data_IF_641983640261
#
_entry.id   IF_641983640261
#
_cell.length_a   1.000
_cell.length_b   1.000
_cell.length_c   1.000
_cell.angle_alpha   90.00
_cell.angle_beta   90.00
_cell.angle_gamma   90.00
#
_symmetry.space_group_name_H-M   'P 1'
#
loop_
_entity.id
_entity.type
_entity.pdbx_description
1 polymer ?
#
# COMPACT_ATOMS: atom_id res chain seq x y z
N UNK A 1 -12.04 11.01 5.31
CA UNK A 1 -11.91 10.13 3.48
C UNK A 1 -12.92 11.48 3.09
N UNK A 2 -12.47 11.41 1.21
CA UNK A 2 -13.57 12.21 0.33
C UNK A 2 -14.15 10.96 -0.09
N UNK A 3 -15.62 11.38 -0.28
CA UNK A 3 -16.58 10.81 -1.30
C UNK A 3 -16.68 11.64 -2.41
N UNK A 4 -17.15 11.20 -3.23
CA UNK A 4 -17.57 11.67 -4.87
C UNK A 4 -19.02 11.34 -5.49
N UNK A 5 -19.62 11.61 -5.87
CA UNK A 5 -20.88 10.59 -7.05
C UNK A 5 -20.50 10.91 -8.20
N UNK A 6 -20.10 9.46 -8.86
CA UNK A 6 -19.81 9.29 -9.88
C UNK A 6 -21.45 8.97 -10.97
N UNK A 7 -21.15 9.42 -11.96
CA UNK A 7 -21.85 9.01 -12.99
C UNK A 7 -22.02 7.61 -13.53
N UNK A 8 -23.31 6.86 -13.84
CA UNK A 8 -23.41 5.24 -13.98
C UNK A 8 -23.90 5.50 -15.47
N UNK A 9 -23.60 4.74 -16.43
CA UNK A 9 -23.71 4.66 -17.89
C UNK A 9 -24.19 3.96 -18.10
N UNK A 10 -25.05 3.40 -18.98
CA UNK A 10 -25.65 1.86 -19.45
C UNK A 10 -24.39 1.54 -20.27
N UNK A 11 -24.32 0.25 -20.60
CA UNK A 11 -23.26 -0.89 -21.71
C UNK A 11 -23.93 -1.80 -22.19
N UNK A 12 -24.48 -2.11 -22.85
CA UNK A 12 -25.44 -2.66 -22.98
C UNK A 12 -26.38 -3.48 -22.03
N UNK A 13 -26.64 -4.43 -21.63
CA UNK A 13 -27.12 -5.00 -20.37
C UNK A 13 -26.55 -4.91 -19.37
N UNK A 14 -24.97 -4.39 -19.38
CA UNK A 14 -24.56 -4.07 -17.98
C UNK A 14 -24.85 -2.33 -17.66
N UNK A 15 -24.29 -2.27 -16.75
CA UNK A 15 -23.85 -0.26 -15.92
C UNK A 15 -22.10 -0.33 -16.48
N UNK A 16 -21.83 1.00 -16.04
CA UNK A 16 -20.25 1.25 -15.70
C UNK A 16 -20.26 2.50 -15.24
N UNK A 17 -19.53 2.61 -14.58
CA UNK A 17 -19.34 4.14 -13.71
C UNK A 17 -18.20 5.11 -14.76
N UNK A 18 -18.59 6.34 -14.97
CA UNK A 18 -16.96 7.01 -15.15
C UNK A 18 -15.95 7.35 -14.50
N UNK A 19 -15.16 6.82 -14.50
CA UNK A 19 -14.18 7.57 -13.21
C UNK A 19 -12.72 8.75 -13.83
N UNK A 20 -12.93 9.58 -13.07
CA UNK A 20 -12.21 10.43 -13.57
C UNK A 20 -10.71 10.39 -14.01
N UNK A 21 -10.14 11.12 -15.83
CA UNK A 21 -8.79 11.00 -15.89
C UNK A 21 -7.59 11.45 -14.99
N UNK A 22 -7.96 11.98 -13.59
CA UNK A 22 -6.65 12.20 -12.71
C UNK A 22 -7.24 10.95 -11.36
N UNK A 23 -8.01 10.13 -11.49
CA UNK A 23 -8.30 8.70 -10.64
C UNK A 23 -7.44 8.11 -11.53
N UNK A 24 -7.65 7.52 -12.48
CA UNK A 24 -7.02 6.29 -13.42
C UNK A 24 -5.53 6.89 -13.55
N UNK A 25 -5.16 7.97 -13.74
CA UNK A 25 -3.93 8.28 -13.35
C UNK A 25 -3.09 8.23 -12.39
N UNK A 26 -3.87 8.45 -11.32
CA UNK A 26 -2.95 8.41 -9.75
C UNK A 26 -3.05 6.79 -9.90
N UNK A 27 -3.88 6.10 -9.88
CA UNK A 27 -3.73 4.56 -9.50
C UNK A 27 -2.89 3.80 -11.13
N UNK A 28 -2.75 4.57 -11.69
CA UNK A 28 -1.93 3.87 -13.12
C UNK A 28 -3.09 2.62 -13.35
N UNK A 29 -4.44 3.08 -13.74
CA UNK A 29 -5.26 1.99 -14.09
C UNK A 29 -5.36 1.93 -15.58
N UNK A 30 -4.93 1.44 -16.02
CA UNK A 30 -5.43 0.68 -17.86
C UNK A 30 -6.38 0.62 -18.26
N UNK A 31 -5.96 -0.42 -18.69
CA UNK A 31 -7.45 -1.33 -19.39
C UNK A 31 -8.16 -2.73 -18.65
N UNK A 32 -7.53 -2.87 -17.52
CA UNK A 32 -8.25 -4.13 -16.68
C UNK A 32 -7.92 -3.67 -15.08
N UNK A 33 -9.28 -3.63 -14.74
CA UNK A 33 -9.30 -3.77 -12.85
C UNK A 33 -10.07 -5.02 -12.49
N UNK A 34 -9.71 -5.11 -11.37
CA UNK A 34 -9.98 -6.65 -11.03
C UNK A 34 -11.14 -6.00 -9.74
N UNK A 35 -12.00 -6.94 -9.84
CA UNK A 35 -13.39 -6.14 -8.70
C UNK A 35 -13.64 -7.25 -7.63
N UNK A 36 -13.57 -7.20 -6.54
CA UNK A 36 -14.09 -7.54 -5.41
C UNK A 36 -15.03 -7.15 -4.19
N UNK A 37 -16.17 -8.25 -4.42
CA UNK A 37 -17.41 -7.97 -3.48
C UNK A 37 -17.16 -8.02 -1.95
N UNK A 38 -17.40 -7.21 -1.28
CA UNK A 38 -16.85 -7.01 0.07
C UNK A 38 -18.45 -6.55 0.81
N UNK A 39 -18.44 -6.82 1.93
CA UNK A 39 -20.02 -6.44 3.02
C UNK A 39 -20.27 -5.30 2.15
N UNK A 40 -19.17 -4.01 2.34
CA UNK A 40 -19.60 -2.78 2.09
C UNK A 40 -19.73 -1.72 1.05
N UNK A 41 -19.45 -3.28 -0.14
CA UNK A 41 -19.96 -3.13 -1.54
C UNK A 41 -18.43 -3.37 -2.06
N UNK A 42 -18.78 -2.61 -3.83
CA UNK A 42 -17.36 -3.21 -4.17
C UNK A 42 -16.05 -2.87 -4.60
N UNK A 43 -14.95 -3.16 -3.95
CA UNK A 43 -13.55 -2.86 -4.47
C UNK A 43 -12.82 -2.97 -5.57
N UNK A 44 -12.80 -2.09 -6.51
CA UNK A 44 -12.17 -1.93 -7.71
C UNK A 44 -10.33 -1.88 -7.56
N UNK A 45 -9.48 -2.50 -7.81
CA UNK A 45 -8.37 -2.48 -7.69
C UNK A 45 -7.47 -2.75 -9.31
N UNK A 46 -6.34 -1.90 -9.86
CA UNK A 46 -5.81 -2.09 -10.60
C UNK A 46 -5.05 -3.25 -10.77
N UNK A 47 -5.32 -4.15 -12.02
CA UNK A 47 -4.69 -5.66 -12.05
C UNK A 47 -3.24 -5.22 -12.69
N UNK A 48 -2.34 -4.99 -11.37
CA UNK A 48 -0.84 -4.80 -11.78
C UNK A 48 -0.24 -6.60 -12.05
N UNK A 49 -0.46 -6.47 -13.50
CA UNK A 49 0.41 -7.53 -14.03
C UNK A 49 1.65 -7.76 -13.30
N UNK A 50 2.07 -8.56 -13.15
CA UNK A 50 3.20 -9.06 -12.07
C UNK A 50 4.60 -8.93 -13.20
N UNK A 51 4.97 -7.76 -13.22
CA UNK A 51 6.21 -7.19 -13.52
C UNK A 51 7.10 -5.99 -12.67
N UNK A 52 6.41 -5.52 -11.73
CA UNK A 52 6.96 -5.22 -10.56
C UNK A 52 7.03 -6.51 -9.67
N UNK A 53 8.22 -7.11 -9.83
CA UNK A 53 8.73 -8.14 -8.86
C UNK A 53 8.93 -6.74 -7.63
N UNK A 54 8.74 -7.94 -6.87
CA UNK A 54 8.91 -7.11 -4.88
C UNK A 54 10.28 -6.20 -4.46
N UNK A 55 11.36 -7.25 -5.84
CA UNK A 55 12.31 -6.78 -5.63
C UNK A 55 12.60 -5.23 -5.95
N UNK A 56 11.91 -4.56 -7.10
CA UNK A 56 11.71 -3.12 -7.58
C UNK A 56 11.42 -2.39 -6.50
N UNK A 57 10.57 -2.26 -5.21
CA UNK A 57 10.09 -1.51 -4.59
C UNK A 57 11.23 -1.74 -2.80
N UNK A 58 11.79 -2.50 -2.84
CA UNK A 58 12.54 -2.65 -2.03
C UNK A 58 13.89 -1.94 -2.34
N UNK A 59 14.19 -1.75 -3.83
CA UNK A 59 15.48 -0.92 -4.21
C UNK A 59 15.13 0.53 -3.88
N UNK A 60 14.26 1.49 -3.96
CA UNK A 60 13.47 2.47 -3.87
C UNK A 60 13.45 2.90 -2.62
N UNK A 61 13.56 1.81 -1.16
CA UNK A 61 13.32 2.61 -0.06
C UNK A 61 14.76 1.88 0.80
N UNK A 62 15.60 1.06 0.15
CA UNK A 62 17.10 0.88 0.32
C UNK A 62 17.84 2.14 -0.30
N UNK A 63 17.37 3.09 -1.39
CA UNK A 63 17.92 4.11 -1.93
C UNK A 63 17.31 5.20 -0.71
N UNK A 64 16.29 5.32 -0.37
CA UNK A 64 15.66 6.81 0.46
C UNK A 64 16.70 6.04 1.62
N UNK A 65 17.07 4.99 2.34
CA UNK A 65 17.32 4.88 3.33
C UNK A 65 18.69 5.45 3.85
N UNK A 66 19.45 6.35 2.87
CA UNK A 66 21.04 6.52 2.90
C UNK A 66 20.86 8.12 3.40
N UNK A 67 20.04 8.91 3.72
CA UNK A 67 19.44 10.13 3.71
C UNK A 67 19.39 10.00 5.35
N UNK A 68 20.07 10.47 6.08
CA UNK A 68 19.43 11.53 7.51
C UNK A 68 18.35 11.13 8.60
N UNK A 69 18.39 10.12 8.92
CA UNK A 69 18.13 10.32 10.59
C UNK A 69 19.22 10.42 11.72
N UNK A 70 19.76 11.08 11.77
CA UNK A 70 20.56 11.24 13.19
C UNK A 70 19.82 10.61 14.52
N UNK A 71 19.44 9.78 14.73
CA UNK A 71 18.77 9.43 16.03
C UNK A 71 19.70 9.36 16.78
N UNK A 72 20.03 11.18 17.35
CA UNK A 72 21.36 10.93 18.38
C UNK A 72 20.57 11.31 19.89
N UNK A 73 19.52 10.38 20.19
CA UNK A 73 18.93 10.36 21.47
C UNK A 73 17.94 9.37 21.60
N UNK A 74 18.53 8.08 21.90
CA UNK A 74 18.25 6.52 22.30
C UNK A 74 19.41 6.21 23.09
N UNK A 75 20.29 7.16 23.16
CA UNK A 75 21.50 6.58 24.67
C UNK A 75 20.54 6.26 25.88
N UNK A 76 19.71 5.77 26.16
CA UNK A 76 18.82 5.98 27.58
C UNK A 76 17.37 4.67 27.59
N UNK A 77 18.00 3.42 28.12
CA UNK A 77 17.17 2.67 28.76
C UNK A 77 16.33 1.69 27.66
N UNK A 78 17.31 0.88 27.58
CA UNK A 78 17.39 -0.66 27.07
C UNK A 78 18.36 -1.47 27.88
N UNK A 79 18.79 -1.38 29.19
CA UNK A 79 18.79 -2.66 29.92
C UNK A 79 17.94 -3.20 30.13
N UNK A 80 17.34 -4.42 29.32
CA UNK A 80 16.30 -5.23 29.62
C UNK A 80 17.03 -5.69 30.94
N UNK A 81 15.84 -5.48 32.25
CA UNK A 81 16.57 -5.70 33.29
C UNK A 81 15.85 -7.46 33.72
N UNK A 82 16.59 -8.43 32.83
CA UNK A 82 16.72 -9.78 33.35
C UNK A 82 17.75 -10.32 34.08
N UNK A 83 17.67 -10.87 35.67
CA UNK A 83 18.59 -11.25 36.17
C UNK A 83 19.34 -12.31 35.69
N UNK A 84 20.37 -12.50 35.84
CA UNK A 84 21.45 -13.10 35.35
C UNK A 84 21.46 -14.36 36.21
N UNK A 85 20.89 -15.60 35.92
CA UNK A 85 20.83 -16.56 36.56
C UNK A 85 21.60 -17.61 36.14
N UNK A 86 22.73 -17.55 37.26
CA UNK A 86 24.34 -18.40 37.19
C UNK A 86 23.38 -19.75 37.27
N UNK A 87 23.55 -20.86 36.18
CA UNK A 87 23.34 -21.97 36.36
C UNK A 87 24.75 -22.55 36.01
N UNK A 88 25.51 -22.91 37.20
CA UNK A 88 26.67 -23.66 37.06
C UNK A 88 27.59 -23.94 38.40
N UNK A 89 26.96 -25.76 39.16
CA UNK A 89 28.11 -26.17 39.73
C UNK A 89 28.27 -27.16 38.88
#
# INVERSE_FOLDING_TARGET
MASETLKVVSIGNSKGVRLPSAVLRRYQIEDELEMVETADGILLRPKLSEKLSFEGSFAEMAALGGQGTEIDEFDGTLSDGLPHDDYGR
#
